data_IF_499178076135
#
_entry.id   IF_499178076135
#
_cell.length_a   1.000
_cell.length_b   1.000
_cell.length_c   1.000
_cell.angle_alpha   90.00
_cell.angle_beta   90.00
_cell.angle_gamma   90.00
#
_symmetry.space_group_name_H-M   'P 1'
#
loop_
_entity.id
_entity.type
_entity.pdbx_description
1 polymer ?
#
# COMPACT_ATOMS: atom_id res chain seq x y z
N UNK A 1 31.05 -24.68 3.00
CA UNK A 1 31.35 -25.58 2.48
C UNK A 1 32.69 -26.28 2.88
N UNK A 2 33.72 -25.27 1.99
CA UNK A 2 34.99 -25.83 2.08
C UNK A 2 35.71 -26.20 4.04
N UNK A 3 34.98 -25.06 4.72
CA UNK A 3 35.31 -25.39 6.16
C UNK A 3 34.23 -27.06 6.86
N UNK A 4 33.70 -27.42 6.45
CA UNK A 4 32.94 -28.61 6.50
C UNK A 4 33.95 -29.77 6.27
N UNK A 5 34.12 -29.73 4.97
CA UNK A 5 34.60 -30.63 4.44
C UNK A 5 36.08 -31.14 5.22
N UNK A 6 37.02 -29.78 5.67
CA UNK A 6 38.24 -29.94 6.17
C UNK A 6 37.97 -30.42 7.50
N UNK A 7 36.97 -29.98 8.39
CA UNK A 7 36.54 -29.64 10.17
C UNK A 7 34.94 -30.67 10.15
N UNK A 8 35.22 -31.62 10.12
CA UNK A 8 33.73 -31.82 10.05
C UNK A 8 32.98 -31.88 11.78
N UNK A 9 31.68 -31.60 11.53
CA UNK A 9 31.31 -31.02 13.00
C UNK A 9 31.07 -29.99 14.01
N UNK A 10 32.18 -28.97 12.61
CA UNK A 10 32.07 -27.38 12.69
C UNK A 10 30.89 -26.79 12.02
N UNK A 11 30.37 -27.41 11.11
CA UNK A 11 29.37 -27.14 9.78
C UNK A 11 28.32 -25.96 10.66
N UNK A 12 28.49 -24.91 10.31
CA UNK A 12 27.05 -23.75 10.83
C UNK A 12 25.89 -24.08 9.50
N UNK A 13 24.86 -24.78 10.28
CA UNK A 13 23.51 -24.58 9.33
C UNK A 13 23.53 -23.77 8.59
N UNK A 14 23.34 -24.12 6.87
CA UNK A 14 22.72 -22.99 6.27
C UNK A 14 21.09 -22.46 6.42
N UNK A 15 21.24 -21.30 6.56
CA UNK A 15 20.04 -21.02 6.77
C UNK A 15 18.80 -21.00 5.73
N UNK A 16 17.77 -21.40 5.71
CA UNK A 16 16.87 -21.19 3.88
C UNK A 16 17.04 -19.72 3.96
N UNK A 17 17.44 -19.56 2.33
CA UNK A 17 17.07 -18.60 1.90
C UNK A 17 15.65 -17.98 1.81
N UNK A 18 15.41 -16.53 2.43
CA UNK A 18 14.35 -15.48 1.85
C UNK A 18 13.60 -15.49 0.92
N UNK A 19 14.69 -15.53 -0.10
CA UNK A 19 14.18 -15.88 -2.05
C UNK A 19 14.17 -13.90 -2.13
N UNK A 20 15.42 -13.19 -2.20
CA UNK A 20 15.58 -11.92 -2.03
C UNK A 20 16.16 -11.63 -3.59
N UNK A 21 15.24 -11.25 -4.89
CA UNK A 21 15.78 -10.59 -5.99
C UNK A 21 15.53 -9.54 -6.37
N UNK A 22 16.39 -9.11 -7.66
CA UNK A 22 16.51 -7.53 -7.85
C UNK A 22 16.81 -7.14 -9.52
N UNK A 23 15.51 -6.55 -10.04
CA UNK A 23 15.99 -6.43 -11.44
C UNK A 23 15.90 -5.02 -11.93
N UNK A 24 16.88 -4.95 -12.93
CA UNK A 24 17.02 -3.56 -13.71
C UNK A 24 16.22 -3.20 -14.90
N UNK A 25 15.29 -2.68 -15.48
CA UNK A 25 14.22 -2.53 -16.73
C UNK A 25 14.80 -1.35 -17.36
N UNK A 26 15.53 -0.73 -17.68
CA UNK A 26 15.59 0.99 -18.45
C UNK A 26 15.69 1.53 -17.05
N UNK A 27 14.61 2.05 -16.65
CA UNK A 27 14.76 3.48 -15.88
C UNK A 27 13.93 2.61 -14.64
N UNK A 28 13.60 1.73 -14.39
CA UNK A 28 12.53 1.20 -13.50
C UNK A 28 13.78 -0.12 -12.72
N UNK A 29 13.63 0.20 -11.69
CA UNK A 29 14.19 -0.92 -10.89
C UNK A 29 12.78 -1.76 -10.03
N UNK A 30 12.65 -3.39 -10.28
CA UNK A 30 11.82 -4.27 -9.26
C UNK A 30 12.71 -5.31 -8.98
N UNK A 31 12.26 -5.00 -7.27
CA UNK A 31 12.88 -5.86 -6.30
C UNK A 31 11.56 -6.93 -5.66
N UNK A 32 12.09 -7.86 -5.00
CA UNK A 32 10.97 -8.57 -4.34
C UNK A 32 12.28 -9.36 -2.93
N UNK A 33 11.29 -9.92 -2.31
CA UNK A 33 11.56 -10.59 -0.93
C UNK A 33 10.57 -11.43 -0.08
N UNK A 34 11.23 -12.61 0.13
CA UNK A 34 10.33 -13.34 0.59
C UNK A 34 8.97 -13.88 0.25
N UNK A 35 7.78 -14.29 0.55
CA UNK A 35 6.73 -14.90 0.48
C UNK A 35 5.80 -13.80 -0.67
N UNK A 36 5.29 -14.19 -2.06
CA UNK A 36 4.56 -13.23 -2.81
C UNK A 36 2.99 -13.96 -2.58
N UNK A 37 2.16 -13.48 -3.13
CA UNK A 37 0.29 -13.79 -2.33
C UNK A 37 0.18 -15.30 -2.91
N UNK A 38 0.82 -15.43 -3.80
CA UNK A 38 0.38 -16.61 -5.07
C UNK A 38 0.95 -17.61 -3.95
N UNK A 39 2.42 -17.79 -3.50
CA UNK A 39 2.69 -18.56 -2.48
C UNK A 39 2.31 -18.43 -1.31
N UNK A 40 1.79 -17.77 -0.70
CA UNK A 40 0.81 -17.22 0.56
C UNK A 40 -0.12 -18.04 0.85
N UNK A 41 -0.80 -17.89 -0.82
CA UNK A 41 -2.59 -18.34 -0.82
C UNK A 41 -2.16 -20.05 -1.03
N UNK A 42 -1.11 -20.29 -1.85
CA UNK A 42 -1.10 -21.72 -2.12
C UNK A 42 -0.83 -22.43 -0.29
N UNK A 43 -0.18 -21.83 0.45
CA UNK A 43 0.51 -22.51 1.86
C UNK A 43 -0.76 -22.30 2.85
N UNK A 44 -1.91 -21.57 2.24
CA UNK A 44 -3.38 -21.28 3.31
C UNK A 44 -2.66 -20.88 4.60
N UNK A 45 -1.50 -19.65 4.43
CA UNK A 45 -1.29 -18.59 5.00
C UNK A 45 -2.30 -17.21 5.17
N UNK A 46 -2.53 -17.41 6.70
CA UNK A 46 -3.50 -16.34 6.87
C UNK A 46 -3.03 -15.10 6.60
N UNK A 47 -3.34 -13.61 5.82
CA UNK A 47 -2.15 -12.65 5.58
C UNK A 47 -2.96 -11.39 5.63
N UNK A 48 -2.36 -10.20 5.81
CA UNK A 48 -2.78 -9.04 5.05
C UNK A 48 -1.77 -8.45 4.33
N UNK A 49 -2.30 -7.81 3.44
CA UNK A 49 -1.63 -7.11 2.53
C UNK A 49 -1.59 -4.75 2.76
N UNK A 50 -0.78 -4.64 2.41
CA UNK A 50 -0.82 -3.23 1.93
C UNK A 50 0.25 -3.16 0.91
N UNK A 51 -0.59 -1.74 0.66
CA UNK A 51 0.00 -0.97 -1.01
C UNK A 51 0.23 0.61 -0.32
N UNK A 52 1.40 1.03 -0.67
CA UNK A 52 2.32 1.99 -0.69
C UNK A 52 2.73 2.94 -1.55
N UNK A 53 2.65 4.35 -1.61
CA UNK A 53 3.29 4.97 -2.38
C UNK A 53 4.12 6.25 -2.10
N UNK A 54 4.89 5.53 -1.39
CA UNK A 54 6.30 6.79 -1.14
C UNK A 54 6.81 7.57 -1.72
N UNK A 55 7.72 8.18 -1.87
CA UNK A 55 8.58 8.88 -2.29
C UNK A 55 9.84 8.51 -1.63
N UNK A 56 11.28 8.07 -2.66
CA UNK A 56 12.24 7.30 -1.82
C UNK A 56 13.07 8.54 -1.21
N UNK A 57 12.66 9.49 -1.08
CA UNK A 57 13.47 10.83 0.06
C UNK A 57 12.22 11.80 -0.15
N UNK A 58 13.02 13.06 0.45
CA UNK A 58 12.03 13.58 0.75
C UNK A 58 11.83 14.58 -0.30
N UNK A 59 10.14 14.86 -0.11
CA UNK A 59 9.63 15.48 -1.32
C UNK A 59 9.68 16.73 -2.17
N UNK A 60 10.34 17.63 -1.55
CA UNK A 60 10.27 18.63 -1.27
C UNK A 60 12.60 18.95 -2.20
N UNK A 61 13.07 17.95 -1.97
CA UNK A 61 14.27 17.60 -2.34
C UNK A 61 14.47 17.21 -3.76
N UNK A 62 15.03 17.92 -4.91
CA UNK A 62 15.17 17.35 -6.18
C UNK A 62 15.61 16.47 -6.61
N UNK A 63 14.64 15.76 -7.86
CA UNK A 63 14.97 14.56 -8.04
C UNK A 63 13.83 13.25 -7.40
N UNK A 64 13.08 13.64 -6.19
CA UNK A 64 12.12 12.82 -5.35
C UNK A 64 11.06 12.01 -6.55
N UNK A 65 11.53 10.79 -6.60
CA UNK A 65 10.57 9.83 -7.38
C UNK A 65 9.66 8.96 -6.71
N UNK A 66 8.56 8.41 -6.47
CA UNK A 66 7.84 7.74 -6.00
C UNK A 66 8.16 5.76 -5.68
N UNK A 67 8.08 5.13 -4.87
CA UNK A 67 8.13 3.74 -4.73
C UNK A 67 7.44 3.30 -4.61
N UNK A 68 6.85 1.96 -5.68
CA UNK A 68 5.48 1.59 -5.02
C UNK A 68 6.00 0.08 -4.45
N UNK A 69 5.36 0.30 -3.18
CA UNK A 69 5.37 -0.92 -2.23
C UNK A 69 4.34 -1.38 -2.11
N UNK A 70 4.51 -3.05 -2.10
CA UNK A 70 3.49 -4.24 -1.50
C UNK A 70 4.53 -4.78 -0.37
N UNK A 71 3.73 -4.90 0.91
CA UNK A 71 3.90 -5.67 1.95
C UNK A 71 3.11 -6.68 2.67
N UNK A 72 3.54 -8.17 3.00
CA UNK A 72 2.69 -9.02 2.90
C UNK A 72 3.20 -9.60 4.66
N UNK A 73 2.17 -9.56 5.73
CA UNK A 73 2.15 -9.83 7.05
C UNK A 73 1.17 -10.57 7.49
N UNK A 74 1.30 -11.65 8.62
CA UNK A 74 0.78 -12.50 9.10
C UNK A 74 -0.57 -12.23 9.84
N UNK A 75 -1.74 -12.33 9.58
CA UNK A 75 -2.70 -11.04 10.16
C UNK A 75 -2.84 -11.35 11.86
N UNK A 76 -2.42 -12.69 12.32
CA UNK A 76 -2.91 -12.52 13.62
C UNK A 76 -1.41 -11.90 14.52
N UNK A 77 -0.31 -12.49 14.08
CA UNK A 77 1.24 -11.52 15.11
C UNK A 77 1.64 -10.31 14.28
N UNK A 78 1.44 -10.19 13.40
CA UNK A 78 2.11 -8.84 12.16
C UNK A 78 3.13 -9.61 11.44
N UNK A 79 3.94 -11.22 12.04
CA UNK A 79 4.73 -11.51 11.38
C UNK A 79 4.97 -11.03 9.84
N UNK A 80 6.32 -10.72 9.66
CA UNK A 80 6.54 -10.12 7.65
C UNK A 80 6.81 -11.38 7.50
N UNK A 81 5.82 -11.31 5.95
CA UNK A 81 6.22 -12.53 5.17
C UNK A 81 6.65 -12.43 3.97
N UNK A 82 6.94 -11.43 3.50
CA UNK A 82 7.38 -10.64 2.01
C UNK A 82 6.79 -9.08 1.12
N UNK A 83 8.02 -9.08 0.66
CA UNK A 83 7.61 -7.94 -0.03
C UNK A 83 8.10 -7.06 -1.12
N UNK A 84 7.69 -7.04 -1.94
CA UNK A 84 7.61 -6.28 -3.43
C UNK A 84 7.86 -4.58 -3.38
N UNK A 85 8.72 -4.39 -4.54
CA UNK A 85 8.82 -2.96 -4.56
C UNK A 85 9.01 -2.54 -6.07
N UNK A 86 8.72 -1.39 -6.49
CA UNK A 86 9.20 -1.15 -7.80
C UNK A 86 9.11 0.37 -7.77
N UNK A 87 10.40 1.39 -8.70
CA UNK A 87 10.27 2.84 -8.39
C UNK A 87 12.04 2.66 -9.41
N UNK A 88 12.01 4.17 -9.55
CA UNK A 88 12.93 4.48 -10.92
C UNK A 88 14.56 4.42 -9.45
N UNK A 89 14.60 4.86 -8.08
CA UNK A 89 15.70 5.13 -7.76
C UNK A 89 14.97 4.53 -6.22
N UNK A 90 15.30 3.83 -5.01
CA UNK A 90 16.05 3.73 -3.52
C UNK A 90 15.31 2.54 -3.57
N UNK A 91 14.72 1.55 -4.29
CA UNK A 91 13.88 0.10 -4.49
C UNK A 91 15.00 -0.89 -3.65
N UNK A 92 16.00 -0.89 -4.29
CA UNK A 92 17.59 -1.16 -3.36
C UNK A 92 17.19 -1.67 -2.18
N UNK A 93 17.81 -0.12 -1.25
CA UNK A 93 18.25 0.31 0.17
C UNK A 93 17.16 -0.26 0.86
N UNK A 94 15.26 -0.17 0.32
CA UNK A 94 14.29 -0.66 1.19
C UNK A 94 13.88 -2.50 0.89
N UNK A 95 14.24 -2.96 0.12
CA UNK A 95 13.90 -4.16 -0.12
C UNK A 95 15.10 -4.70 0.70
N UNK A 96 16.36 -4.25 0.75
CA UNK A 96 17.65 -5.01 1.67
C UNK A 96 17.05 -4.90 3.22
N UNK A 97 16.26 -3.82 3.59
CA UNK A 97 16.08 -3.64 4.43
C UNK A 97 14.71 -4.59 5.14
N UNK A 98 14.19 -4.65 4.30
CA UNK A 98 12.68 -6.23 4.55
C UNK A 98 13.36 -7.31 4.59
N UNK A 99 14.22 -7.25 3.31
CA UNK A 99 15.05 -8.92 3.71
C UNK A 99 15.76 -8.70 4.80
N UNK A 100 16.11 -8.00 5.66
CA UNK A 100 16.77 -8.27 6.80
C UNK A 100 15.79 -8.62 7.92
N UNK A 101 14.77 -7.51 7.83
CA UNK A 101 14.00 -7.61 8.69
C UNK A 101 12.51 -9.13 8.76
N UNK A 102 12.77 -9.90 7.25
CA UNK A 102 12.00 -10.75 7.27
C UNK A 102 13.03 -12.02 7.96
N UNK A 103 14.36 -12.03 7.78
CA UNK A 103 15.17 -13.14 7.74
C UNK A 103 15.30 -12.60 9.64
N UNK A 104 15.30 -11.81 10.31
CA UNK A 104 15.08 -11.60 12.12
C UNK A 104 13.64 -12.09 12.92
N UNK A 105 12.76 -12.09 11.64
CA UNK A 105 11.46 -12.75 12.09
C UNK A 105 10.80 -11.46 12.87
N UNK A 106 10.81 -10.00 12.27
CA UNK A 106 10.47 -9.09 13.00
C UNK A 106 8.50 -9.10 12.44
N UNK A 107 8.29 -8.04 12.98
CA UNK A 107 6.89 -7.67 12.72
C UNK A 107 6.41 -6.52 12.13
N UNK A 108 4.94 -6.02 11.95
CA UNK A 108 4.87 -4.81 11.30
C UNK A 108 5.31 -3.67 12.32
N UNK A 109 5.32 -4.24 13.34
CA UNK A 109 4.88 -3.01 14.71
C UNK A 109 6.97 -2.55 14.69
N UNK A 110 7.99 -3.85 14.12
CA UNK A 110 9.08 -3.50 15.17
C UNK A 110 9.06 -3.01 13.87
N UNK A 111 8.93 -2.60 12.46
CA UNK A 111 9.65 -1.80 11.81
C UNK A 111 9.05 -0.24 11.47
N UNK A 112 8.31 0.09 12.86
CA UNK A 112 8.18 1.74 13.24
C UNK A 112 9.19 1.72 13.53
N UNK A 113 9.91 1.07 14.51
CA UNK A 113 11.00 1.51 15.56
C UNK A 113 12.32 1.44 15.09
N UNK A 114 12.30 1.15 13.48
CA UNK A 114 13.87 0.80 13.01
C UNK A 114 14.38 2.40 12.35
N UNK A 115 15.78 2.60 13.34
CA UNK A 115 16.40 3.30 13.22
C UNK A 115 17.36 4.00 12.05
N UNK A 116 16.70 4.15 10.99
CA UNK A 116 17.17 4.50 9.68
C UNK A 116 17.48 5.66 9.41
N UNK A 117 18.81 5.57 8.56
CA UNK A 117 19.88 6.60 8.36
C UNK A 117 18.67 7.72 7.12
N UNK A 118 18.68 9.03 7.41
CA UNK A 118 17.82 10.22 7.24
C UNK A 118 18.60 11.46 6.78
N UNK A 119 18.86 11.93 5.63
CA UNK A 119 18.86 13.56 5.04
C UNK A 119 17.82 13.31 3.79
N UNK A 120 18.12 14.54 3.76
CA UNK A 120 16.93 14.79 2.52
C UNK A 120 17.15 14.14 1.02
N UNK A 121 18.21 13.89 0.54
CA UNK A 121 19.25 13.54 -0.44
C UNK A 121 18.70 11.90 -0.52
N UNK A 122 18.62 11.34 1.27
CA UNK A 122 18.85 9.76 1.22
C UNK A 122 17.10 9.27 1.56
N UNK A 123 16.47 9.95 1.92
CA UNK A 123 15.46 9.26 2.77
C UNK A 123 14.66 10.53 3.26
N UNK A 124 13.33 10.06 3.94
CA UNK A 124 12.47 10.66 3.98
C UNK A 124 12.55 10.78 5.74
N UNK A 125 11.94 11.55 6.65
CA UNK A 125 11.54 11.47 7.97
C UNK A 125 10.83 10.02 8.39
N UNK A 126 9.78 9.71 7.67
CA UNK A 126 9.30 8.42 7.89
C UNK A 126 10.15 7.79 6.43
N UNK A 127 10.80 7.22 6.42
CA UNK A 127 11.45 6.01 5.45
C UNK A 127 10.17 5.16 4.97
N UNK A 128 9.93 4.64 3.86
CA UNK A 128 8.99 4.04 3.09
C UNK A 128 9.07 2.72 3.98
N UNK A 129 9.81 2.50 4.61
CA UNK A 129 9.92 0.37 5.74
C UNK A 129 9.38 1.15 7.20
N UNK A 130 9.63 2.58 7.62
CA UNK A 130 9.08 2.48 8.87
C UNK A 130 7.48 2.39 8.74
N UNK A 131 7.46 3.68 7.64
CA UNK A 131 5.72 3.88 6.51
C UNK A 131 4.60 3.16 6.83
N UNK A 132 5.77 1.24 6.29
CA UNK A 132 5.04 0.26 6.17
C UNK A 132 4.61 -0.18 7.23
N UNK A 133 5.70 -0.39 8.31
CA UNK A 133 5.70 -0.65 9.64
C UNK A 133 3.80 -0.42 10.20
N UNK A 134 3.87 1.49 10.13
CA UNK A 134 2.59 1.92 10.72
C UNK A 134 1.37 1.89 9.78
N UNK A 135 1.39 1.48 8.39
CA UNK A 135 -0.36 1.63 8.00
C UNK A 135 -0.18 -0.15 8.21
N UNK A 136 1.13 -0.89 8.48
CA UNK A 136 0.75 -2.49 8.47
C UNK A 136 0.04 -2.39 10.60
N UNK A 137 0.15 -1.74 10.87
CA UNK A 137 0.21 -1.75 12.73
C UNK A 137 -1.23 -1.14 12.64
N UNK A 138 -1.58 -0.30 12.13
CA UNK A 138 -2.62 0.13 11.93
C UNK A 138 -3.85 -0.95 11.58
N UNK A 139 -4.05 -1.57 10.13
CA UNK A 139 -4.36 -2.55 9.82
C UNK A 139 -4.77 -3.83 10.89
N UNK A 140 -3.52 -3.97 11.33
CA UNK A 140 -3.61 -4.68 12.81
C UNK A 140 -4.08 -4.82 13.82
N UNK A 141 -4.45 -3.23 14.13
CA UNK A 141 -5.01 -3.30 15.35
C UNK A 141 -6.82 -2.64 15.39
N UNK A 142 -6.84 -2.87 13.82
CA UNK A 142 -8.13 -2.29 13.37
C UNK A 142 -8.34 -0.43 13.18
N UNK A 143 -7.53 0.16 13.29
CA UNK A 143 -7.55 1.24 13.25
C UNK A 143 -7.75 2.04 12.00
N UNK A 144 -7.45 1.02 10.92
CA UNK A 144 -7.33 1.15 9.25
C UNK A 144 -7.85 -0.30 8.72
N UNK A 145 -9.34 -0.31 8.62
CA UNK A 145 -9.70 -1.11 7.22
C UNK A 145 -9.75 -0.68 6.15
N UNK A 146 -9.46 -1.72 5.38
CA UNK A 146 -8.90 -1.89 3.97
C UNK A 146 -9.79 -2.54 2.77
N UNK A 147 -9.99 -2.22 1.60
CA UNK A 147 -10.61 -2.67 0.61
C UNK A 147 -9.47 -2.51 -0.39
N UNK A 148 -9.42 -3.71 -1.15
CA UNK A 148 -8.79 -3.84 -2.84
C UNK A 148 -9.32 -3.71 -4.10
N UNK A 149 -8.30 -3.93 -5.04
CA UNK A 149 -8.71 -3.59 -6.59
C UNK A 149 -9.29 -4.41 -6.73
N UNK A 150 -9.10 -5.78 -6.54
CA UNK A 150 -10.25 -6.96 -6.55
C UNK A 150 -11.33 -6.96 -6.14
N UNK A 151 -11.67 -5.91 -5.38
CA UNK A 151 -13.32 -6.23 -4.68
C UNK A 151 -14.12 -5.00 -5.65
N UNK A 152 -13.37 -3.86 -6.49
CA UNK A 152 -13.98 -3.25 -7.24
C UNK A 152 -15.59 -3.49 -7.57
N UNK A 153 -15.58 -4.71 -7.99
CA UNK A 153 -17.10 -4.98 -8.91
C UNK A 153 -18.19 -5.11 -8.14
N UNK A 154 -17.98 -6.04 -6.53
CA UNK A 154 -18.56 -5.74 -5.49
C UNK A 154 -19.04 -4.62 -4.80
N UNK A 155 -17.98 -3.48 -4.53
CA UNK A 155 -18.09 -2.32 -3.81
C UNK A 155 -18.71 -1.30 -5.08
N UNK A 156 -18.61 -1.35 -6.46
CA UNK A 156 -19.85 -0.79 -7.14
C UNK A 156 -21.09 -0.72 -7.11
N UNK A 157 -21.24 -2.37 -6.61
CA UNK A 157 -22.77 -2.52 -6.44
C UNK A 157 -23.27 -2.30 -5.13
N UNK A 158 -22.54 -2.24 -3.91
CA UNK A 158 -23.25 -2.61 -2.63
C UNK A 158 -22.62 -2.05 -1.79
N UNK A 159 -22.22 -0.71 -2.15
CA UNK A 159 -21.13 0.33 -1.28
C UNK A 159 -21.44 1.46 -1.88
N UNK A 160 -21.54 2.78 -1.54
CA UNK A 160 -21.12 3.98 -2.12
C UNK A 160 -19.19 4.24 -1.95
N UNK A 161 -19.06 5.16 -2.63
CA UNK A 161 -17.35 5.18 -3.34
C UNK A 161 -17.13 6.43 -2.80
N UNK A 162 -16.66 6.91 -2.09
CA UNK A 162 -16.26 8.12 -1.13
C UNK A 162 -14.87 8.37 -2.01
N UNK A 163 -14.76 9.61 -2.85
CA UNK A 163 -13.56 9.89 -3.63
C UNK A 163 -12.78 11.52 -2.32
N UNK A 164 -11.74 10.98 -1.82
CA UNK A 164 -11.30 12.26 -1.12
C UNK A 164 -10.35 12.94 -1.68
N UNK A 165 -9.84 12.90 -2.71
CA UNK A 165 -9.23 13.72 -3.37
C UNK A 165 -9.65 15.40 -3.76
N UNK A 166 -8.83 15.92 -4.54
CA UNK A 166 -9.40 17.43 -4.93
C UNK A 166 -10.43 17.19 -5.79
N UNK A 167 -11.13 17.97 -6.85
CA UNK A 167 -11.71 18.09 -7.18
C UNK A 167 -11.31 17.96 -8.49
N UNK A 168 -9.84 18.78 -8.70
CA UNK A 168 -9.22 18.91 -10.07
C UNK A 168 -8.91 17.17 -10.25
N UNK A 169 -7.96 16.69 -9.16
CA UNK A 169 -8.08 15.31 -9.22
C UNK A 169 -8.76 14.07 -9.60
N UNK A 170 -10.70 14.73 -8.66
CA UNK A 170 -11.19 13.66 -9.46
C UNK A 170 -11.32 13.78 -11.08
N UNK A 171 -11.55 15.11 -11.58
CA UNK A 171 -11.97 15.21 -12.78
C UNK A 171 -11.04 14.49 -13.83
N UNK A 172 -9.46 14.17 -13.45
CA UNK A 172 -9.00 13.50 -14.20
C UNK A 172 -8.92 12.03 -14.48
N UNK A 173 -10.01 11.50 -13.84
CA UNK A 173 -10.66 10.57 -13.78
C UNK A 173 -11.27 9.38 -12.18
N UNK A 174 -12.33 8.71 -11.92
CA UNK A 174 -12.93 8.48 -11.00
C UNK A 174 -13.46 7.31 -11.24
N UNK A 175 -14.51 6.87 -9.83
CA UNK A 175 -14.77 5.73 -10.50
C UNK A 175 -16.44 5.85 -10.52
N UNK A 176 -16.85 5.37 -11.45
CA UNK A 176 -18.34 5.35 -11.58
C UNK A 176 -19.59 5.58 -9.97
N UNK A 177 -20.11 6.74 -10.25
CA UNK A 177 -20.89 6.71 -9.01
C UNK A 177 -20.88 7.29 -7.69
N UNK A 178 -19.02 7.76 -7.78
CA UNK A 178 -18.31 8.14 -6.39
C UNK A 178 -18.70 9.43 -6.35
N UNK A 179 -19.06 9.78 -5.12
CA UNK A 179 -19.45 11.20 -4.35
C UNK A 179 -18.05 11.96 -4.00
N UNK A 180 -17.85 13.17 -4.69
CA UNK A 180 -16.49 13.88 -4.82
C UNK A 180 -16.72 14.49 -3.20
N UNK A 181 -15.76 13.97 -1.96
CA UNK A 181 -15.32 14.87 -1.12
C UNK A 181 -14.27 15.60 -0.90
N UNK A 182 -13.33 16.20 -1.04
CA UNK A 182 -11.93 16.64 -0.67
C UNK A 182 -12.04 16.65 0.94
N UNK A 183 -10.84 15.55 1.49
CA UNK A 183 -10.78 14.91 2.92
C UNK A 183 -10.69 16.16 3.83
N UNK A 184 -10.46 17.37 3.48
CA UNK A 184 -10.46 18.64 4.13
C UNK A 184 -11.83 19.33 4.30
N UNK A 185 -12.72 18.79 3.58
CA UNK A 185 -13.98 19.18 4.16
C UNK A 185 -15.17 17.87 4.41
N UNK A 186 -14.62 16.79 4.50
CA UNK A 186 -15.35 15.79 4.54
C UNK A 186 -16.23 15.99 5.93
N UNK A 187 -15.47 16.89 7.28
CA UNK A 187 -16.00 17.36 8.47
C UNK A 187 -17.31 17.65 8.24
N UNK A 188 -17.36 18.50 7.41
CA UNK A 188 -18.49 19.70 7.74
C UNK A 188 -19.47 19.09 6.40
N UNK A 189 -19.05 17.89 6.18
CA UNK A 189 -20.20 17.32 5.12
C UNK A 189 -20.84 16.19 5.45
N UNK A 190 -20.56 15.81 6.25
CA UNK A 190 -20.97 14.05 6.72
C UNK A 190 -22.52 14.05 6.69
N UNK A 191 -23.26 14.68 6.55
CA UNK A 191 -24.79 14.78 6.74
C UNK A 191 -25.16 14.24 4.93
N UNK A 192 -23.93 14.75 4.28
CA UNK A 192 -23.71 14.65 2.77
C UNK A 192 -23.94 13.02 2.34
N UNK A 193 -22.73 12.68 2.82
CA UNK A 193 -22.32 11.31 3.15
C UNK A 193 -23.50 10.15 3.46
N UNK A 194 -24.08 10.83 4.37
CA UNK A 194 -24.97 9.86 5.30
C UNK A 194 -26.45 10.16 4.30
N UNK A 195 -26.79 11.10 3.39
CA UNK A 195 -27.88 11.33 2.53
C UNK A 195 -27.58 10.15 1.48
N UNK A 196 -26.64 10.24 1.13
CA UNK A 196 -25.98 9.76 -0.25
C UNK A 196 -25.49 7.93 0.31
N UNK A 197 -25.50 7.66 1.26
CA UNK A 197 -24.83 6.55 1.67
C UNK A 197 -26.11 5.39 1.69
N UNK A 198 -27.63 5.94 2.54
CA UNK A 198 -28.24 5.48 2.89
C UNK A 198 -28.45 4.62 3.69
N UNK A 199 -27.40 4.41 4.90
CA UNK A 199 -26.94 3.19 5.06
C UNK A 199 -26.23 2.23 4.78
N UNK A 200 -25.82 2.31 3.50
CA UNK A 200 -24.72 1.69 2.68
C UNK A 200 -23.63 1.37 3.55
N UNK A 201 -23.02 0.45 3.48
CA UNK A 201 -21.13 0.71 3.42
C UNK A 201 -20.51 2.05 2.59
N UNK A 202 -19.65 2.52 3.42
CA UNK A 202 -18.80 3.46 3.08
C UNK A 202 -17.11 2.89 2.32
N UNK A 203 -16.61 3.38 0.95
CA UNK A 203 -15.21 2.82 0.78
C UNK A 203 -14.69 4.00 -0.04
N UNK A 204 -13.74 4.32 0.72
CA UNK A 204 -13.07 6.19 0.87
C UNK A 204 -11.84 5.47 -0.09
N UNK A 205 -11.43 6.22 -1.19
CA UNK A 205 -10.34 5.91 -1.93
C UNK A 205 -9.83 7.72 -2.04
N UNK A 206 -8.34 7.19 -2.45
CA UNK A 206 -8.00 8.45 -2.73
C UNK A 206 -6.58 9.17 -3.85
N UNK A 207 -5.52 9.42 -4.16
CA UNK A 207 -4.76 9.21 -4.87
C UNK A 207 -3.68 7.86 -4.28
N UNK A 208 -3.10 7.58 -3.31
CA UNK A 208 -2.35 6.94 -2.85
C UNK A 208 -2.62 5.89 -1.37
N UNK A 209 -3.96 6.53 -0.74
CA UNK A 209 -4.21 5.54 0.16
C UNK A 209 -4.00 6.37 1.88
N UNK A 210 -3.34 7.82 1.55
CA UNK A 210 -2.94 8.83 2.52
C UNK A 210 -4.15 9.26 3.49
N UNK A 211 -5.20 10.53 2.21
CA UNK A 211 -6.05 10.72 2.53
C UNK A 211 -7.14 10.28 3.10
N UNK A 212 -7.18 8.83 2.30
CA UNK A 212 -8.40 8.10 2.27
C UNK A 212 -8.50 7.53 3.81
N UNK A 213 -7.20 6.90 4.32
CA UNK A 213 -7.02 6.53 5.49
C UNK A 213 -7.22 7.52 6.60
N UNK A 214 -7.06 9.18 6.34
CA UNK A 214 -7.53 10.06 7.47
C UNK A 214 -9.00 10.19 7.15
N UNK A 215 -9.83 10.14 5.97
CA UNK A 215 -11.28 9.70 6.12
C UNK A 215 -12.01 8.59 6.55
N UNK A 216 -11.06 7.63 6.29
CA UNK A 216 -11.77 6.74 6.71
C UNK A 216 -11.90 6.49 8.34
N UNK A 217 -11.01 7.40 9.25
CA UNK A 217 -11.38 7.37 11.01
C UNK A 217 -12.05 8.63 10.94
N UNK A 218 -12.82 9.16 10.35
CA UNK A 218 -13.35 10.25 10.20
C UNK A 218 -14.64 10.28 10.20
N UNK A 219 -14.84 9.16 9.45
CA UNK A 219 -16.40 8.38 8.83
C UNK A 219 -16.38 7.36 10.21
N UNK A 220 -15.84 6.40 10.30
CA UNK A 220 -15.78 5.61 11.68
C UNK A 220 -15.97 5.76 12.68
N UNK A 221 -15.58 7.22 12.92
CA UNK A 221 -15.71 8.12 14.74
C UNK A 221 -17.27 8.64 14.58
N UNK A 222 -17.53 8.93 13.16
CA UNK A 222 -18.98 9.07 12.64
C UNK A 222 -19.88 8.23 12.51
N UNK A 223 -20.03 7.05 12.83
CA UNK A 223 -20.38 5.66 13.33
C UNK A 223 -20.93 5.07 11.48
N UNK A 224 -19.67 5.44 10.47
CA UNK A 224 -19.71 4.93 8.94
C UNK A 224 -19.37 3.14 9.05
N UNK A 225 -19.91 2.14 8.64
CA UNK A 225 -19.14 1.27 8.13
C UNK A 225 -18.21 1.35 6.98
N UNK A 226 -16.78 1.72 7.08
CA UNK A 226 -15.71 2.48 5.69
C UNK A 226 -15.00 1.85 6.20
N UNK A 227 -14.24 2.16 4.90
CA UNK A 227 -12.98 0.96 4.64
C UNK A 227 -12.15 1.91 3.56
N UNK A 228 -10.78 2.02 3.93
CA UNK A 228 -9.77 2.70 2.41
C UNK A 228 -9.30 1.78 1.88
N UNK A 229 -9.06 2.40 -0.01
CA UNK A 229 -8.11 1.69 -0.75
C UNK A 229 -7.07 1.30 -0.84
N UNK A 230 -6.62 0.48 -0.20
CA UNK A 230 -4.80 0.01 -0.41
C UNK A 230 -4.30 0.89 -1.47
N UNK A 231 -3.06 1.60 -0.86
CA UNK A 231 -2.90 1.95 -2.07
C UNK A 231 -3.29 3.32 -3.21
N UNK A 232 -4.75 3.35 -3.00
CA UNK A 232 -5.28 4.37 -3.12
C UNK A 232 -5.40 3.96 -5.15
N UNK A 233 -6.01 5.39 -5.65
CA UNK A 233 -6.30 4.58 -7.12
C UNK A 233 -5.10 4.78 -8.08
N UNK A 234 -3.89 4.53 -7.21
CA UNK A 234 -2.40 4.44 -8.07
C UNK A 234 -2.30 3.00 -8.40
N UNK A 235 -2.65 2.36 -7.28
CA UNK A 235 -3.33 0.75 -6.89
C UNK A 235 -4.34 0.23 -7.83
N UNK A 236 -5.44 1.11 -7.58
CA UNK A 236 -6.50 0.86 -8.74
C UNK A 236 -6.37 0.31 -9.94
N UNK A 237 -5.44 1.71 -10.34
CA UNK A 237 -5.07 1.72 -12.37
C UNK A 237 -4.35 0.90 -12.40
N UNK A 238 -3.10 0.15 -11.69
CA UNK A 238 -2.46 -1.04 -11.83
C UNK A 238 -2.94 -2.41 -12.29
N UNK A 239 -3.48 -2.41 -10.94
CA UNK A 239 -4.36 -3.77 -11.25
C UNK A 239 -5.60 -3.92 -12.18
N UNK A 240 -6.26 -3.07 -12.42
CA UNK A 240 -7.48 -2.65 -13.36
C UNK A 240 -6.31 -2.82 -15.06
N UNK A 241 -4.91 -2.57 -15.27
CA UNK A 241 -4.43 -2.67 -16.44
C UNK A 241 -5.86 -2.17 -17.93
N UNK A 242 -5.93 -2.65 -18.96
CA UNK A 242 -6.36 -2.49 -19.98
C UNK A 242 -8.02 -2.02 -19.63
N UNK A 243 -8.54 -2.37 -18.43
CA UNK A 243 -10.04 -2.46 -18.19
C UNK A 243 -10.35 -0.65 -17.28
N UNK A 244 -8.89 0.05 -17.22
CA UNK A 244 -8.96 1.12 -16.15
C UNK A 244 -9.58 2.06 -17.40
N UNK A 245 -9.50 2.60 -18.61
CA UNK A 245 -10.33 3.60 -19.05
C UNK A 245 -11.61 2.97 -19.25
N UNK A 246 -11.96 1.28 -19.56
CA UNK A 246 -13.33 1.06 -19.63
C UNK A 246 -13.82 1.38 -18.13
N UNK A 247 -13.58 2.01 -16.92
CA UNK A 247 -14.23 1.60 -15.94
C UNK A 247 -14.45 2.89 -15.47
N UNK A 248 -12.89 3.90 -15.32
CA UNK A 248 -13.02 5.11 -14.99
C UNK A 248 -13.86 6.21 -15.67
N UNK A 249 -14.41 7.21 -15.53
CA UNK A 249 -15.41 8.42 -15.93
C UNK A 249 -14.35 9.52 -15.54
N UNK A 250 -14.41 10.48 -16.51
CA UNK A 250 -13.59 11.52 -16.92
C UNK A 250 -14.59 12.68 -16.99
N UNK A 251 -14.47 13.87 -15.67
CA UNK A 251 -14.88 14.94 -16.30
C UNK A 251 -14.70 15.84 -17.09
N UNK A 252 -15.16 16.12 -18.58
CA UNK A 252 -14.32 17.18 -19.15
C UNK A 252 -14.06 16.16 -20.59
N UNK A 253 -13.98 15.50 -20.60
CA UNK A 253 -14.06 14.78 -22.40
C UNK A 253 -15.06 14.93 -22.73
N UNK A 254 -14.98 15.82 -23.72
CA UNK A 254 -15.71 15.68 -24.82
C UNK A 254 -15.92 14.80 -25.52
N UNK A 255 -17.15 13.46 -25.52
CA UNK A 255 -16.94 12.45 -27.03
C UNK A 255 -16.93 13.89 -28.17
N UNK A 256 -15.81 13.64 -28.38
CA UNK A 256 -15.41 14.19 -30.05
C UNK A 256 -15.52 12.75 -30.46
N UNK A 257 -16.81 12.24 -31.38
CA UNK A 257 -16.79 10.86 -32.03
C UNK A 257 -15.78 10.11 -32.98
#
# INVERSE_FOLDING_TARGET
>A
MADDILRPGTARPIPHPVGTAIVRIGRLTAALTGANRAVLDAAGIAYRTIHLHPNQHAGYFPGSTQIHLILHFREDDGLLLGAQAVGAEGVDKRIDVLATAIRAGMTVAELMDLDLAYSPPYGQAKDPVNLAGMVGENVRNGTLTLWYPQDVDTVLRTAIVLDARSRDEFATGHLPGALNIPHTELRERLDEVRTASAGRPVRVMCASGVRSAIAHRVLAQAGFDSASLSGGILTLRAALGDRAPALLRFDGARQDA
#
